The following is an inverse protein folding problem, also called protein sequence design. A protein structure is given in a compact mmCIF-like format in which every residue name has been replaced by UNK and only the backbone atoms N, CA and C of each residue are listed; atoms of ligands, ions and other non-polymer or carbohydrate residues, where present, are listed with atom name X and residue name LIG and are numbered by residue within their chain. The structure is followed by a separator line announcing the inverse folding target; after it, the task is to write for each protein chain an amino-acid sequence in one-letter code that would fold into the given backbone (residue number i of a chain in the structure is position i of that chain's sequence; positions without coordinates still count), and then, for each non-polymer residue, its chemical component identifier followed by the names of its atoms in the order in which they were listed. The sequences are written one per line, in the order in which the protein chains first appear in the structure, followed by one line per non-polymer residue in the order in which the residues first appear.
data_IF_871382862862
#
_entry.id   IF_871382862862
#
_cell.length_a   1.000
_cell.length_b   1.000
_cell.length_c   1.000
_cell.angle_alpha   90.00
_cell.angle_beta   90.00
_cell.angle_gamma   90.00
#
_symmetry.space_group_name_H-M   'P 1'
#
loop_
_entity.id
_entity.type
_entity.pdbx_description
1 polymer ?
#
# COMPACT_ATOMS: atom_id res chain seq x y z
N UNK A 1 9.01 11.30 9.54
CA UNK A 1 9.22 10.18 8.18
C UNK A 1 10.19 10.18 7.50
N UNK A 2 10.57 8.78 7.42
CA UNK A 2 12.66 8.63 7.02
C UNK A 2 12.10 8.31 5.16
N UNK A 3 13.69 8.24 4.67
CA UNK A 3 13.35 8.30 3.07
C UNK A 3 13.00 6.95 2.71
N UNK A 4 13.65 5.90 3.67
CA UNK A 4 12.74 4.43 3.26
C UNK A 4 11.14 4.26 3.87
N UNK A 5 10.66 5.19 4.75
CA UNK A 5 9.38 5.08 4.54
C UNK A 5 8.82 6.03 3.56
N UNK A 6 8.82 6.91 3.05
CA UNK A 6 8.64 7.85 1.71
C UNK A 6 8.80 7.07 0.62
N UNK A 7 9.88 6.01 0.21
CA UNK A 7 9.63 5.62 -1.32
C UNK A 7 8.75 3.82 -0.90
N UNK A 8 8.55 3.10 0.61
CA UNK A 8 7.88 2.22 0.83
C UNK A 8 6.28 3.09 0.18
N UNK A 9 5.74 4.25 0.67
CA UNK A 9 4.96 5.30 0.24
C UNK A 9 4.76 5.21 -1.10
N UNK A 10 5.45 5.85 -1.49
CA UNK A 10 5.37 5.83 -3.40
C UNK A 10 5.30 4.98 -4.31
N UNK A 11 6.44 3.23 -3.85
CA UNK A 11 6.14 1.99 -4.30
C UNK A 11 4.37 1.67 -3.58
N UNK A 12 3.53 1.92 -2.89
CA UNK A 12 2.53 1.63 -2.66
C UNK A 12 1.47 2.32 -3.21
N UNK A 13 1.86 4.17 -3.88
CA UNK A 13 0.77 4.73 -4.77
C UNK A 13 1.22 4.74 -6.02
N UNK A 14 2.12 4.04 -6.36
CA UNK A 14 2.51 3.79 -8.21
C UNK A 14 1.99 2.45 -8.35
N UNK A 15 2.06 1.35 -7.31
CA UNK A 15 1.09 0.14 -7.28
C UNK A 15 -0.24 -0.50 -7.00
N UNK A 16 -0.95 0.94 -6.33
CA UNK A 16 -2.33 1.48 -6.69
C UNK A 16 -3.09 1.94 -7.71
N UNK A 17 -2.04 2.66 -7.97
CA UNK A 17 -2.81 3.31 -9.81
C UNK A 17 -2.75 3.17 -11.10
N UNK A 18 -0.98 2.80 -10.73
CA UNK A 18 -0.56 2.01 -11.66
C UNK A 18 0.24 0.54 -12.03
N UNK A 19 -0.23 -0.34 -11.58
CA UNK A 19 0.21 -1.93 -11.43
C UNK A 19 0.74 -2.19 -12.59
N UNK A 20 0.31 -2.14 -13.97
CA UNK A 20 0.72 -2.11 -15.04
C UNK A 20 2.06 -2.17 -15.53
N UNK A 21 2.44 -0.66 -14.49
CA UNK A 21 3.74 -0.06 -15.19
C UNK A 21 4.72 -0.21 -13.74
N UNK A 22 4.71 -1.44 -13.47
CA UNK A 22 5.55 -1.18 -12.24
C UNK A 22 6.63 -3.05 -12.66
N UNK A 23 7.79 -2.28 -12.06
CA UNK A 23 9.78 -2.73 -12.88
C UNK A 23 10.09 -2.98 -11.46
N UNK A 24 11.24 -4.09 -12.15
CA UNK A 24 11.89 -4.63 -11.00
C UNK A 24 12.86 -3.38 -10.16
N UNK A 25 12.98 -2.31 -10.74
CA UNK A 25 13.63 -1.21 -10.13
C UNK A 25 12.43 -0.53 -9.29
N UNK A 26 11.47 -0.49 -9.33
CA UNK A 26 10.72 -0.64 -8.50
C UNK A 26 11.07 -0.95 -6.92
N UNK A 27 11.03 -2.14 -7.07
CA UNK A 27 11.53 -3.26 -5.82
C UNK A 27 13.05 -3.19 -5.53
N UNK A 28 13.96 -2.74 -6.37
CA UNK A 28 15.18 -2.59 -5.68
C UNK A 28 15.56 -1.32 -5.37
N UNK A 29 14.55 -0.36 -5.85
CA UNK A 29 15.16 0.99 -4.45
C UNK A 29 14.53 0.60 -3.25
N UNK A 30 13.53 -0.19 -2.92
CA UNK A 30 13.58 -0.84 -1.66
C UNK A 30 14.75 -1.24 -1.26
N UNK A 31 15.32 -2.61 -1.74
CA UNK A 31 16.47 -3.28 -1.63
C UNK A 31 17.71 -2.67 -1.17
N UNK A 32 17.70 -1.15 -2.27
CA UNK A 32 19.01 -0.08 -1.83
C UNK A 32 18.88 0.43 -0.76
N UNK A 33 17.62 0.64 -0.39
CA UNK A 33 17.08 1.07 1.06
C UNK A 33 17.08 0.13 1.93
N UNK A 34 17.30 -0.96 2.21
CA UNK A 34 17.84 -2.18 3.23
C UNK A 34 16.23 -2.80 3.79
N UNK A 35 15.48 -3.04 2.49
CA UNK A 35 14.27 -3.58 2.60
C UNK A 35 14.24 -5.13 2.03
N UNK A 36 14.22 -6.00 2.91
CA UNK A 36 14.08 -7.57 2.63
C UNK A 36 13.01 -7.98 1.56
N UNK A 37 13.92 -8.89 0.78
CA UNK A 37 12.66 -9.13 -0.32
C UNK A 37 11.24 -9.79 0.40
N UNK A 38 11.06 -10.39 1.73
CA UNK A 38 10.43 -10.81 2.41
C UNK A 38 9.23 -9.63 2.73
N UNK A 39 10.20 -8.25 3.18
CA UNK A 39 9.41 -6.91 3.66
C UNK A 39 8.53 -6.76 2.28
N UNK A 40 9.19 -6.44 1.10
CA UNK A 40 8.79 -5.99 -0.06
C UNK A 40 7.52 -7.08 -0.43
N UNK A 41 7.59 -8.34 -0.22
CA UNK A 41 6.57 -9.27 -0.73
C UNK A 41 5.15 -8.73 0.37
N UNK A 42 5.58 -8.88 1.61
CA UNK A 42 4.64 -8.57 2.40
C UNK A 42 3.68 -7.14 2.43
N UNK A 43 4.81 -6.06 1.54
CA UNK A 43 4.12 -4.94 1.48
C UNK A 43 2.92 -4.44 0.31
N UNK A 44 3.76 -5.54 -0.86
CA UNK A 44 3.01 -5.48 -1.81
C UNK A 44 1.50 -6.73 -1.57
N UNK A 45 1.54 -7.63 0.01
CA UNK A 45 0.49 -8.60 0.17
C UNK A 45 -0.80 -7.41 0.72
N UNK A 46 0.37 -6.54 1.56
CA UNK A 46 -0.85 -5.37 2.06
C UNK A 46 -1.23 -4.71 1.42
N UNK A 47 -0.26 -3.80 0.65
CA UNK A 47 -1.32 -2.83 -0.48
C UNK A 47 -2.17 -3.29 -1.51
N UNK A 48 -1.76 -4.72 -1.76
CA UNK A 48 -2.45 -5.56 -2.48
C UNK A 48 -4.26 -5.88 -1.87
N UNK A 49 -4.27 -6.42 -0.70
CA UNK A 49 -5.29 -6.44 -0.03
C UNK A 49 -6.12 -5.28 0.40
N UNK A 50 -5.91 -3.84 0.76
CA UNK A 50 -5.87 -2.85 0.65
C UNK A 50 -6.96 -2.19 -0.54
N UNK A 51 -6.08 -2.49 -1.72
CA UNK A 51 -6.88 -2.17 -2.85
C UNK A 51 -8.19 -2.87 -3.34
N UNK A 52 -8.14 -4.35 -3.11
CA UNK A 52 -9.19 -5.48 -3.20
C UNK A 52 -10.09 -4.58 -1.75
N UNK A 53 -10.23 -4.48 -0.93
CA UNK A 53 -11.09 -4.72 0.45
C UNK A 53 -11.77 -2.95 -0.07
N UNK A 54 -10.96 -2.02 -0.01
CA UNK A 54 -11.66 -0.53 -0.59
C UNK A 54 -12.02 -0.15 -1.68
N UNK A 55 -12.35 -1.16 -2.52
CA UNK A 55 -12.67 -1.12 -4.00
C UNK A 55 -14.29 -2.00 -3.73
N UNK A 56 -14.01 -2.80 -3.01
CA UNK A 56 -15.73 -3.90 -2.44
C UNK A 56 -16.44 -2.81 -1.42
N UNK A 57 -15.62 -2.20 -0.56
CA UNK A 57 -16.45 -1.66 0.13
C UNK A 57 -17.15 -0.15 -0.45
N UNK A 58 -16.11 0.81 -1.59
CA UNK A 58 -17.08 1.98 -1.79
C UNK A 58 -17.80 0.87 -3.00
N UNK A 59 -18.09 0.25 -3.53
CA UNK A 59 -18.63 -0.23 -5.16
C UNK A 59 -20.03 -0.74 -4.47
N UNK A 60 -20.42 -0.89 -3.12
CA UNK A 60 -21.28 -1.54 -1.88
C UNK A 60 -22.02 -0.44 -1.14
N UNK A 61 -20.82 0.79 -1.17
CA UNK A 61 -21.64 1.60 -0.69
C UNK A 61 -21.69 0.85 1.02
N UNK A 62 -20.51 0.33 1.59
CA UNK A 62 -20.31 0.21 3.17
C UNK A 62 -20.31 1.44 4.11
N UNK A 63 -21.31 1.18 4.84
CA UNK A 63 -21.46 2.17 5.79
C UNK A 63 -19.92 1.69 7.20
N UNK A 64 -19.38 2.96 7.98
CA UNK A 64 -18.93 2.40 9.16
C UNK A 64 -19.38 2.24 9.96
N UNK A 65 -18.82 0.97 10.86
CA UNK A 65 -19.49 -0.11 11.95
C UNK A 65 -19.39 1.56 13.40
N UNK A 66 -20.56 1.27 13.79
CA UNK A 66 -21.34 1.99 14.94
C UNK A 66 -20.07 2.35 15.80
N UNK A 67 -19.12 1.30 16.86
CA UNK A 67 -18.48 1.16 17.41
C UNK A 67 -16.86 2.12 16.97
N UNK A 68 -16.23 2.12 15.74
CA UNK A 68 -15.20 2.50 15.28
C UNK A 68 -15.25 4.20 15.73
N UNK A 69 -14.36 4.43 16.10
CA UNK A 69 -14.82 5.83 16.11
C UNK A 69 -13.77 6.79 15.35
N UNK A 70 -14.32 7.45 14.68
CA UNK A 70 -13.34 8.57 13.63
C UNK A 70 -12.49 9.36 14.53
N UNK A 71 -10.80 8.77 13.92
CA UNK A 71 -10.04 9.53 14.65
C UNK A 71 -9.77 10.71 14.77
N UNK A 72 -9.76 11.66 14.39
CA UNK A 72 -9.85 13.00 13.48
C UNK A 72 -10.98 13.72 14.16
N UNK A 73 -10.72 14.64 15.04
CA UNK A 73 -11.60 15.39 16.06
C UNK A 73 -10.57 16.59 16.72
#
# INVERSE_FOLDING_TARGET
MNTADQALCAFAEKLTLTPDAMLKDDIKQLEDLGFTQTAVHDAVQVIGYFNYINRVAEALNVDLEDDVKAWEK
#
